data_IF_449263642587
#
_entry.id   IF_449263642587
#
_cell.length_a   1.000
_cell.length_b   1.000
_cell.length_c   1.000
_cell.angle_alpha   90.00
_cell.angle_beta   90.00
_cell.angle_gamma   90.00
#
_symmetry.space_group_name_H-M   'P 1'
#
loop_
_entity.id
_entity.type
_entity.pdbx_description
1 polymer ?
#
# COMPACT_ATOMS: atom_id res chain seq x y z
N UNK A 1 13.51 -11.16 6.08
CA UNK A 1 12.11 -11.37 5.85
C UNK A 1 11.41 -12.04 6.35
N UNK A 2 9.89 -11.24 6.53
CA UNK A 2 9.23 -11.94 7.61
C UNK A 2 7.94 -13.06 6.79
N UNK A 3 8.59 -13.58 6.01
CA UNK A 3 8.10 -15.12 5.22
C UNK A 3 6.94 -14.16 3.93
N UNK A 4 7.23 -13.10 3.59
CA UNK A 4 6.81 -12.76 1.99
C UNK A 4 7.44 -13.49 0.94
N UNK A 5 6.49 -13.94 0.08
CA UNK A 5 7.06 -14.90 -0.75
C UNK A 5 7.19 -14.02 -2.41
N UNK A 6 6.79 -12.93 -2.58
CA UNK A 6 7.33 -11.50 -3.33
C UNK A 6 6.94 -10.62 -2.67
N UNK A 7 7.09 -9.14 -3.43
CA UNK A 7 6.79 -7.82 -3.29
C UNK A 7 6.96 -7.09 -4.34
N UNK A 8 5.91 -6.01 -4.71
CA UNK A 8 6.24 -5.20 -5.84
C UNK A 8 6.16 -3.25 -5.00
N UNK A 9 7.26 -3.06 -5.49
CA UNK A 9 7.86 -1.76 -5.04
C UNK A 9 8.11 -0.86 -5.62
N UNK A 10 6.44 0.19 -5.35
CA UNK A 10 6.18 1.45 -6.32
C UNK A 10 6.75 2.52 -6.13
N UNK A 11 7.79 3.43 -6.72
CA UNK A 11 7.79 4.49 -6.51
C UNK A 11 8.37 5.35 -7.68
N UNK A 12 7.85 6.96 -8.37
CA UNK A 12 8.41 7.32 -9.26
C UNK A 12 9.79 8.53 -9.04
N UNK A 13 10.49 8.46 -8.22
CA UNK A 13 11.60 8.88 -8.21
C UNK A 13 12.52 8.18 -8.55
N UNK A 14 13.23 8.27 -9.52
CA UNK A 14 14.60 7.84 -10.09
C UNK A 14 15.64 7.11 -8.96
N UNK A 15 15.67 7.96 -8.39
CA UNK A 15 16.58 8.41 -6.85
C UNK A 15 16.13 7.14 -6.37
N UNK A 16 14.94 7.09 -5.69
CA UNK A 16 14.24 5.90 -4.54
C UNK A 16 14.79 4.50 -4.98
N UNK A 17 14.18 4.69 -6.24
CA UNK A 17 13.97 3.14 -7.09
C UNK A 17 15.55 2.65 -7.42
N UNK A 18 16.58 3.73 -7.46
CA UNK A 18 18.15 3.36 -7.28
C UNK A 18 18.90 2.41 -5.87
N UNK A 19 17.92 3.32 -4.78
CA UNK A 19 18.08 2.91 -3.55
C UNK A 19 17.84 1.53 -3.31
N UNK A 20 16.06 1.24 -4.04
CA UNK A 20 15.13 0.09 -3.77
C UNK A 20 16.61 -0.97 -4.68
N UNK A 21 16.51 -1.19 -6.08
CA UNK A 21 17.54 -1.91 -6.76
C UNK A 21 18.73 -2.29 -5.69
N UNK A 22 19.60 -1.74 -5.12
CA UNK A 22 20.59 -1.75 -4.34
C UNK A 22 20.10 -2.29 -3.35
N UNK A 23 18.94 -1.85 -2.65
CA UNK A 23 19.06 -2.89 -1.27
C UNK A 23 18.56 -4.11 -1.47
N UNK A 24 17.53 -4.31 -2.71
CA UNK A 24 17.51 -6.06 -3.17
C UNK A 24 18.30 -6.44 -3.65
N UNK A 25 19.64 -5.53 -4.30
CA UNK A 25 20.94 -6.74 -4.79
C UNK A 25 21.35 -7.14 -3.23
N UNK A 26 21.45 -6.11 -2.59
CA UNK A 26 22.16 -6.81 -0.92
C UNK A 26 22.04 -7.46 -0.17
N UNK A 27 20.47 -7.55 0.24
CA UNK A 27 19.36 -8.59 0.79
C UNK A 27 19.11 -10.22 -0.47
N UNK A 28 19.53 -10.32 -1.48
CA UNK A 28 19.37 -11.18 -2.68
C UNK A 28 17.92 -11.03 -3.12
N UNK A 29 16.84 -10.57 -2.54
CA UNK A 29 16.03 -10.66 -3.23
C UNK A 29 14.86 -9.92 -4.77
N UNK A 30 15.99 -9.90 -5.50
CA UNK A 30 16.06 -9.54 -6.85
C UNK A 30 14.91 -10.74 -7.57
N UNK A 31 15.09 -11.64 -6.87
CA UNK A 31 14.04 -12.50 -8.40
C UNK A 31 12.67 -12.60 -7.36
N UNK A 32 12.77 -11.95 -6.05
CA UNK A 32 11.17 -11.87 -5.49
C UNK A 32 10.52 -10.88 -5.44
N UNK A 33 11.46 -9.71 -6.16
CA UNK A 33 10.57 -7.93 -5.76
C UNK A 33 11.00 -7.71 -7.59
N UNK A 34 9.84 -7.14 -7.82
CA UNK A 34 9.35 -5.99 -9.36
C UNK A 34 9.02 -4.90 -8.76
N UNK A 35 10.48 -3.96 -8.75
CA UNK A 35 10.27 -2.69 -8.58
C UNK A 35 9.45 -1.94 -10.02
N UNK A 36 8.62 -1.05 -9.69
CA UNK A 36 8.03 -0.23 -10.71
C UNK A 36 8.03 1.35 -10.57
N UNK A 37 8.91 1.83 -11.35
CA UNK A 37 9.03 3.26 -11.82
C UNK A 37 8.20 4.18 -12.54
N UNK A 38 6.83 4.26 -11.31
CA UNK A 38 5.67 5.28 -11.76
C UNK A 38 4.73 5.72 -10.61
N UNK A 39 3.69 6.05 -11.37
CA UNK A 39 3.08 6.42 -10.19
C UNK A 39 2.13 5.63 -9.56
N UNK A 40 1.79 5.76 -8.43
CA UNK A 40 1.03 4.52 -7.62
C UNK A 40 -0.35 4.23 -8.33
N UNK A 41 -1.02 4.72 -9.19
CA UNK A 41 -2.13 5.31 -9.86
C UNK A 41 -2.00 4.32 -10.95
N UNK A 42 -0.59 4.85 -11.45
CA UNK A 42 -0.52 3.91 -13.07
C UNK A 42 -0.22 2.33 -12.79
N UNK A 43 0.40 2.03 -11.81
CA UNK A 43 1.07 0.83 -11.24
C UNK A 43 -0.29 0.30 -10.65
N UNK A 44 -1.44 0.60 -9.71
CA UNK A 44 -2.12 -0.12 -8.95
C UNK A 44 -3.57 -0.04 -10.15
N UNK A 45 -3.81 0.42 -11.21
CA UNK A 45 -4.13 0.09 -13.04
C UNK A 45 -3.64 -0.68 -13.47
N UNK A 46 -2.35 -0.94 -13.56
CA UNK A 46 -1.56 -1.79 -14.68
C UNK A 46 -1.93 -3.46 -13.50
N UNK A 47 -1.69 -3.16 -12.43
CA UNK A 47 -1.64 -4.75 -11.33
C UNK A 47 -3.08 -5.26 -11.59
N UNK A 48 -4.14 -4.47 -11.58
CA UNK A 48 -5.32 -4.67 -11.50
C UNK A 48 -5.81 -5.12 -12.98
N UNK A 49 -5.24 -4.70 -14.06
CA UNK A 49 -5.70 -5.30 -15.25
C UNK A 49 -4.46 -7.05 -15.64
N UNK A 50 -3.62 -6.65 -14.93
CA UNK A 50 -2.45 -7.79 -14.75
C UNK A 50 -3.25 -9.14 -13.53
N UNK A 51 -4.31 -8.94 -13.66
CA UNK A 51 -4.97 -9.97 -12.16
C UNK A 51 -4.47 -9.87 -10.52
N UNK A 52 -3.75 -9.11 -10.52
CA UNK A 52 -2.42 -9.38 -9.74
C UNK A 52 -3.21 -8.73 -8.04
N UNK A 53 -3.13 -9.68 -7.08
CA UNK A 53 -3.97 -9.04 -5.97
C UNK A 53 -2.30 -9.76 -4.19
N UNK A 54 -2.87 -8.93 -3.45
CA UNK A 54 -1.88 -9.00 -2.26
C UNK A 54 -2.31 -9.37 -0.91
N UNK A 55 -1.72 -9.83 -0.32
CA UNK A 55 -2.14 -10.31 0.90
C UNK A 55 -1.73 -9.09 1.95
N UNK A 56 -0.94 -8.34 1.36
CA UNK A 56 -0.83 -6.59 2.18
C UNK A 56 -0.42 -5.86 1.17
N UNK A 57 -0.81 -4.62 1.15
CA UNK A 57 -0.49 -3.46 0.62
C UNK A 57 -0.16 -2.07 2.05
N UNK A 58 1.05 -1.52 1.63
CA UNK A 58 1.67 -0.95 2.54
C UNK A 58 1.42 0.40 2.33
N UNK A 59 1.45 1.78 2.47
CA UNK A 59 1.33 3.08 1.99
C UNK A 59 1.93 3.83 3.04
N UNK A 60 3.22 4.60 2.55
CA UNK A 60 3.94 5.34 3.28
C UNK A 60 3.87 6.76 2.65
N UNK A 61 2.97 7.63 2.48
CA UNK A 61 2.96 8.71 1.44
C UNK A 61 3.37 10.23 2.31
N UNK A 62 4.17 11.17 1.77
CA UNK A 62 4.72 12.29 2.23
C UNK A 62 3.51 12.80 3.22
N UNK A 63 3.97 13.04 4.60
CA UNK A 63 2.90 13.51 5.34
C UNK A 63 1.48 14.73 4.97
N UNK A 64 2.35 15.31 3.97
CA UNK A 64 1.02 16.67 3.72
C UNK A 64 0.42 16.12 2.83
N UNK A 65 0.36 14.82 1.82
CA UNK A 65 -0.80 13.99 0.84
C UNK A 65 -1.21 13.08 1.80
N UNK A 66 -0.95 12.58 2.94
CA UNK A 66 -1.65 11.43 3.42
C UNK A 66 -3.13 11.17 3.05
N UNK A 67 -3.70 11.78 3.75
CA UNK A 67 -5.50 12.11 4.05
C UNK A 67 -5.90 11.91 2.21
N UNK A 68 -5.61 12.67 1.64
CA UNK A 68 -5.94 12.71 0.26
C UNK A 68 -5.71 11.26 -0.49
N UNK A 69 -4.28 10.57 -0.53
CA UNK A 69 -3.83 9.87 -1.34
C UNK A 69 -4.10 8.55 0.02
N UNK A 70 -4.65 8.33 1.09
CA UNK A 70 -4.95 7.43 1.64
C UNK A 70 -6.22 6.94 1.28
N UNK A 71 -7.26 7.80 1.19
CA UNK A 71 -8.42 7.85 0.45
C UNK A 71 -8.23 7.36 -1.51
N UNK A 72 -8.05 8.02 -1.98
CA UNK A 72 -8.07 7.43 -3.42
C UNK A 72 -6.78 6.12 -3.37
N UNK A 73 -6.26 5.88 -3.07
CA UNK A 73 -5.51 4.36 -2.55
C UNK A 73 -6.95 3.43 -2.09
N UNK A 74 -7.49 3.41 -1.34
CA UNK A 74 -7.84 2.46 -0.40
C UNK A 74 -9.52 2.14 -1.30
N UNK A 75 -9.76 3.60 -2.29
CA UNK A 75 -10.52 3.42 -3.76
C UNK A 75 -10.51 2.84 -4.89
N UNK A 76 -8.94 2.97 -5.27
CA UNK A 76 -7.94 2.20 -6.17
C UNK A 76 -8.22 0.68 -5.75
N UNK A 77 -7.79 0.38 -4.68
CA UNK A 77 -7.47 -0.92 -4.21
C UNK A 77 -8.62 -1.96 -4.50
N UNK A 78 -10.12 -1.20 -4.00
CA UNK A 78 -11.08 -1.82 -3.94
C UNK A 78 -12.10 -1.66 -5.51
N UNK A 79 -11.74 -0.80 -6.40
CA UNK A 79 -12.12 -0.62 -7.76
C UNK A 79 -11.44 -2.03 -8.48
N UNK A 80 -9.86 -2.13 -8.44
CA UNK A 80 -9.41 -3.21 -8.92
C UNK A 80 -9.13 -4.40 -8.46
N UNK A 81 -9.60 -4.96 -6.98
CA UNK A 81 -9.77 -5.91 -6.52
C UNK A 81 -8.51 -6.53 -5.98
N UNK A 82 -7.44 -5.77 -5.82
CA UNK A 82 -5.98 -5.31 -5.38
C UNK A 82 -5.74 -6.57 -4.17
N UNK A 83 -6.65 -6.49 -2.73
CA UNK A 83 -6.51 -7.38 -2.20
C UNK A 83 -7.15 -8.92 -1.98
N UNK A 84 -6.02 -9.58 -1.44
CA UNK A 84 -6.88 -11.07 -1.40
C UNK A 84 -8.14 -11.19 -0.33
N UNK A 85 -8.82 -12.17 -0.19
CA UNK A 85 -9.68 -12.07 1.06
C UNK A 85 -8.98 -12.31 2.15
N UNK A 86 -9.24 -11.35 3.29
CA UNK A 86 -8.45 -10.99 4.28
C UNK A 86 -7.00 -10.32 4.38
N UNK A 87 -7.01 -10.04 3.23
CA UNK A 87 -5.64 -9.13 2.98
C UNK A 87 -5.85 -7.44 3.74
N UNK A 88 -4.92 -7.07 4.33
CA UNK A 88 -4.50 -5.41 5.02
C UNK A 88 -4.52 -4.78 3.86
N UNK A 89 -4.80 -3.50 3.81
CA UNK A 89 -3.78 -2.30 3.74
C UNK A 89 -3.82 -1.35 5.10
N UNK A 90 -2.32 -0.83 4.49
CA UNK A 90 -1.34 0.05 6.04
C UNK A 90 -1.39 0.87 5.52
N UNK A 91 -1.39 2.06 6.39
CA UNK A 91 -1.38 3.16 5.90
C UNK A 91 -0.22 3.91 7.34
N UNK A 92 0.61 4.20 6.56
CA UNK A 92 1.54 5.30 7.88
C UNK A 92 0.97 6.51 7.21
N UNK A 93 1.06 7.58 8.52
CA UNK A 93 0.94 8.94 8.47
C UNK A 93 1.41 9.38 9.74
N UNK A 94 0.59 11.37 10.13
CA UNK A 94 1.28 11.91 10.67
C UNK A 94 0.27 11.54 12.51
N UNK A 95 1.26 11.45 13.34
CA UNK A 95 0.16 10.62 14.58
C UNK A 95 -1.38 11.59 14.91
N UNK A 96 -1.38 13.26 13.83
CA UNK A 96 -2.99 13.90 14.37
C UNK A 96 -3.75 14.28 12.80
N UNK A 97 -3.32 12.64 12.00
CA UNK A 97 -3.98 12.36 10.66
C UNK A 97 -5.38 11.80 11.22
N UNK A 98 -5.98 11.91 10.54
CA UNK A 98 -7.92 11.44 10.85
C UNK A 98 -7.57 10.14 9.25
N UNK A 99 -6.88 9.42 9.28
CA UNK A 99 -6.80 8.35 8.28
C UNK A 99 -8.13 7.93 8.64
N UNK A 100 -8.51 7.36 9.48
CA UNK A 100 -9.21 6.31 9.73
C UNK A 100 -11.00 6.95 9.30
N UNK A 101 -11.07 8.20 9.50
CA UNK A 101 -12.21 8.88 9.18
C UNK A 101 -12.36 8.80 7.39
N UNK A 102 -10.99 8.98 6.30
CA UNK A 102 -11.27 9.21 5.48
C UNK A 102 -10.96 8.16 4.72
N UNK A 103 -10.59 6.71 4.75
CA UNK A 103 -10.59 5.95 4.30
C UNK A 103 -11.95 5.18 5.08
N UNK A 104 -13.20 5.62 4.12
CA UNK A 104 -14.75 5.40 4.44
C UNK A 104 -15.04 4.23 3.47
N UNK A 105 -14.48 3.20 2.72
CA UNK A 105 -14.63 2.36 1.73
C UNK A 105 -14.08 0.75 2.28
N UNK A 106 -13.34 0.68 3.48
CA UNK A 106 -12.68 -0.16 4.25
C UNK A 106 -13.06 -0.20 6.08
N UNK A 107 -12.58 -1.54 6.32
CA UNK A 107 -12.53 -1.49 8.06
C UNK A 107 -11.68 -0.91 8.76
N UNK A 108 -11.36 -0.02 9.51
CA UNK A 108 -10.64 -0.08 10.24
C UNK A 108 -10.12 -1.28 11.18
N UNK A 109 -9.44 -1.52 11.62
CA UNK A 109 -8.28 -2.87 12.14
C UNK A 109 -8.62 -2.43 13.23
N UNK A 110 -7.42 -1.47 13.41
CA UNK A 110 -6.24 -0.60 14.89
C UNK A 110 -5.61 -0.22 13.68
N UNK A 111 -5.30 0.59 15.07
CA UNK A 111 -4.31 2.22 14.49
C UNK A 111 -3.40 2.11 15.59
N UNK A 112 -2.07 2.27 15.50
CA UNK A 112 -0.76 2.35 16.33
C UNK A 112 0.22 3.75 16.43
N UNK A 113 -0.06 4.34 17.71
CA UNK A 113 0.79 5.50 17.39
C UNK A 113 2.12 4.75 18.32
N UNK A 114 3.33 5.80 17.36
CA UNK A 114 4.92 5.86 17.61
C UNK A 114 5.15 7.03 17.40
N UNK A 115 5.44 7.86 18.24
CA UNK A 115 5.72 8.85 19.02
C UNK A 115 4.89 9.76 17.80
N UNK A 116 5.30 11.01 16.70
CA UNK A 116 4.70 11.65 15.82
C UNK A 116 3.98 10.48 14.81
N UNK A 117 4.37 9.29 14.50
CA UNK A 117 3.69 8.24 13.42
C UNK A 117 2.43 7.54 13.84
N UNK A 118 2.00 7.84 13.06
CA UNK A 118 0.69 7.02 13.10
C UNK A 118 0.54 5.61 12.21
N UNK A 119 0.31 4.23 12.66
CA UNK A 119 0.19 3.35 11.44
C UNK A 119 -0.99 2.56 11.45
N UNK A 120 -1.93 3.03 10.48
CA UNK A 120 -3.83 2.25 10.72
C UNK A 120 -3.39 1.25 9.57
N UNK A 121 -4.26 -0.09 10.18
CA UNK A 121 -4.37 -1.20 9.32
C UNK A 121 -6.06 -1.27 9.19
N UNK A 122 -6.35 -1.38 7.59
CA UNK A 122 -7.11 -1.85 7.27
C UNK A 122 -8.13 -3.02 6.31
N UNK A 123 -9.49 -3.67 6.83
CA UNK A 123 -9.61 -4.19 6.00
C UNK A 123 -10.75 -4.21 4.87
N UNK A 124 -10.35 -4.88 3.80
CA UNK A 124 -11.45 -4.64 3.18
C UNK A 124 -12.77 -5.16 3.22
N UNK A 125 -13.74 -4.43 3.61
CA UNK A 125 -15.17 -4.77 3.73
C UNK A 125 -16.18 -5.43 2.80
N UNK A 126 -16.70 -6.76 3.46
CA UNK A 126 -17.39 -7.19 2.30
C UNK A 126 -18.60 -6.40 1.71
N UNK A 127 -18.29 -6.20 0.07
CA UNK A 127 -19.21 -6.02 -0.61
C UNK A 127 -20.34 -7.11 -0.68
N UNK A 128 -21.21 -7.35 0.26
CA UNK A 128 -22.41 -8.08 -0.06
C UNK A 128 -22.85 -8.02 -1.42
N UNK A 129 -22.60 -8.85 -2.47
CA UNK A 129 -22.92 -8.20 -3.80
C UNK A 129 -24.58 -9.08 -3.26
N UNK A 130 -25.68 -8.56 -3.26
CA UNK A 130 -26.61 -9.07 -3.45
C UNK A 130 -27.32 -9.49 -5.06
#
# INVERSE_FOLDING_TARGET
SRGAGSAVLIDQAGKSQQVIRKNLEKTHLLEQARPLKMGYTEALRMLGKEGEKFDIIFMDPPYAMAKEAASKVSMLINEYGLLNEGGIFIVESDANAEIKEIVTNMTCLKSCKYGATLVTFFLESETMCE
#
